data_IF_667498398862
#
_entry.id   IF_667498398862
#
_cell.length_a   1.000
_cell.length_b   1.000
_cell.length_c   1.000
_cell.angle_alpha   90.00
_cell.angle_beta   90.00
_cell.angle_gamma   90.00
#
_symmetry.space_group_name_H-M   'P 1'
#
loop_
_entity.id
_entity.type
_entity.pdbx_description
1 polymer ?
#
# COMPACT_ATOMS: atom_id res chain seq x y z
N UNK A 1 -16.03 0.01 19.42
CA UNK A 1 -14.66 -1.40 18.99
C UNK A 1 -14.40 -1.18 17.76
N UNK A 2 -12.61 -1.48 17.28
CA UNK A 2 -12.87 -1.45 15.69
C UNK A 2 -13.42 -2.47 14.95
N UNK A 3 -13.78 -2.29 13.88
CA UNK A 3 -14.10 -3.56 13.35
C UNK A 3 -13.39 -4.97 12.81
N UNK A 4 -11.95 -4.62 12.98
CA UNK A 4 -10.88 -5.45 12.85
C UNK A 4 -10.93 -6.67 14.32
N UNK A 5 -10.98 -5.40 15.58
CA UNK A 5 -11.14 -6.26 16.53
C UNK A 5 -12.85 -7.34 16.46
N UNK A 6 -13.94 -6.75 16.32
CA UNK A 6 -15.05 -7.62 16.16
C UNK A 6 -14.82 -9.10 14.95
N UNK A 7 -14.32 -8.62 13.86
CA UNK A 7 -13.93 -9.48 12.76
C UNK A 7 -13.12 -10.70 13.46
N UNK A 8 -12.04 -10.52 14.76
CA UNK A 8 -11.07 -11.36 15.08
C UNK A 8 -12.07 -11.87 16.11
N UNK A 9 -12.86 -10.89 16.99
CA UNK A 9 -13.74 -11.74 18.17
C UNK A 9 -14.80 -12.67 17.88
N UNK A 10 -14.50 -12.75 16.19
CA UNK A 10 -15.57 -13.93 15.60
C UNK A 10 -15.13 -14.88 14.83
N UNK A 11 -13.86 -14.92 15.53
CA UNK A 11 -12.89 -16.16 14.59
C UNK A 11 -12.46 -15.81 13.13
N UNK A 12 -12.82 -14.59 12.76
CA UNK A 12 -12.73 -14.49 10.89
C UNK A 12 -11.08 -14.15 10.95
N UNK A 13 -10.60 -14.54 9.76
CA UNK A 13 -9.71 -14.17 8.95
C UNK A 13 -9.39 -13.95 7.90
N UNK A 14 -8.54 -13.31 7.27
CA UNK A 14 -8.23 -13.66 5.47
C UNK A 14 -8.23 -14.98 5.15
N UNK A 15 -8.66 -15.40 3.46
CA UNK A 15 -8.73 -16.46 2.99
C UNK A 15 -7.30 -16.38 2.42
N UNK A 16 -6.71 -18.27 2.75
CA UNK A 16 -5.04 -18.10 2.74
C UNK A 16 -4.67 -17.60 1.14
N UNK A 17 -5.56 -17.31 -0.01
CA UNK A 17 -4.70 -16.78 -1.00
C UNK A 17 -4.77 -15.29 -1.53
N UNK A 18 -4.90 -14.84 -0.32
CA UNK A 18 -5.21 -13.38 -0.73
C UNK A 18 -4.15 -12.54 0.10
N UNK A 19 -3.34 -11.69 -0.33
CA UNK A 19 -1.66 -10.96 0.20
C UNK A 19 -2.48 -10.26 0.81
N UNK A 20 -2.35 -9.82 1.91
CA UNK A 20 -2.49 -8.47 2.86
C UNK A 20 -1.42 -7.65 3.15
N UNK A 21 -1.61 -6.54 2.90
CA UNK A 21 -0.38 -5.29 3.43
C UNK A 21 -0.85 -4.14 3.94
N UNK A 22 -0.17 -4.08 4.99
CA UNK A 22 -0.60 -2.49 5.75
C UNK A 22 0.62 -1.48 5.24
N UNK A 23 0.41 -0.11 4.65
CA UNK A 23 1.74 0.53 4.17
C UNK A 23 0.96 1.85 4.75
N UNK A 24 1.66 2.62 6.00
CA UNK A 24 0.97 3.65 6.41
C UNK A 24 1.91 5.09 6.06
N UNK A 25 1.09 6.19 5.85
CA UNK A 25 1.67 7.47 5.52
C UNK A 25 2.63 7.91 6.34
N UNK A 26 3.03 7.48 7.42
CA UNK A 26 4.02 8.06 8.62
C UNK A 26 3.85 7.17 9.28
N UNK A 27 5.00 7.41 10.87
CA UNK A 27 4.81 6.46 12.11
C UNK A 27 3.79 6.80 12.59
N UNK A 28 3.72 8.25 12.55
CA UNK A 28 2.13 8.58 13.63
C UNK A 28 0.78 7.46 13.47
N UNK A 29 0.54 6.96 12.46
CA UNK A 29 -0.92 6.58 12.12
C UNK A 29 -0.58 4.73 12.87
N UNK A 30 1.08 4.74 13.06
CA UNK A 30 1.69 3.07 13.67
C UNK A 30 1.04 4.09 15.42
N UNK A 31 1.62 5.08 16.08
CA UNK A 31 1.49 5.49 17.21
C UNK A 31 0.15 5.03 17.68
N UNK A 32 -0.84 5.76 16.75
CA UNK A 32 -2.57 6.09 17.01
C UNK A 32 -2.79 4.43 17.37
N UNK A 33 -2.71 3.40 15.91
CA UNK A 33 -2.95 2.26 15.92
C UNK A 33 -2.50 1.11 17.42
N UNK A 34 -1.37 1.53 17.74
CA UNK A 34 -0.95 0.85 19.13
C UNK A 34 -1.52 1.23 20.33
N UNK A 35 -1.89 2.76 19.90
CA UNK A 35 -2.60 3.47 21.21
C UNK A 35 -4.56 2.77 21.44
N UNK A 36 -4.35 2.42 20.48
CA UNK A 36 -5.99 2.30 19.94
C UNK A 36 -5.48 0.15 20.06
N UNK A 37 -4.82 -0.15 19.87
CA UNK A 37 -4.43 -1.76 19.81
C UNK A 37 -5.15 -1.97 18.52
N UNK A 38 -5.32 -1.29 17.66
CA UNK A 38 -5.77 -1.24 16.22
C UNK A 38 -5.08 -2.62 15.37
N UNK A 39 -2.83 -1.98 15.67
CA UNK A 39 -1.87 -2.73 15.10
C UNK A 39 -2.31 -4.40 15.58
N UNK A 40 -2.65 -4.49 16.67
CA UNK A 40 -2.34 -5.98 17.43
C UNK A 40 -4.00 -6.70 16.35
N UNK A 41 -4.90 -5.87 15.86
CA UNK A 41 -6.62 -6.44 15.20
C UNK A 41 -5.82 -6.72 13.65
N UNK A 42 -5.17 -5.72 13.47
CA UNK A 42 -5.05 -5.87 12.08
C UNK A 42 -3.96 -7.04 11.62
N UNK A 43 -2.94 -7.17 12.44
CA UNK A 43 -1.62 -8.25 12.53
C UNK A 43 -2.63 -8.99 12.63
N UNK A 44 -3.47 -9.64 13.71
CA UNK A 44 -4.53 -10.64 13.38
C UNK A 44 -5.29 -10.95 12.60
N UNK A 45 -5.58 -10.02 11.57
CA UNK A 45 -6.16 -10.49 10.41
C UNK A 45 -5.10 -10.47 9.31
N UNK A 46 -3.69 -10.08 9.27
CA UNK A 46 -2.84 -10.23 8.48
C UNK A 46 -2.44 -9.32 7.70
N UNK A 47 -2.78 -8.11 8.33
CA UNK A 47 -2.60 -6.62 8.01
C UNK A 47 -0.95 -6.16 8.50
N UNK A 48 -0.22 -6.96 8.19
CA UNK A 48 0.80 -6.12 8.57
C UNK A 48 1.75 -5.19 8.29
N UNK A 49 2.22 -4.21 9.15
CA UNK A 49 3.09 -3.02 8.46
C UNK A 49 4.30 -3.31 7.62
N UNK A 50 4.35 -3.22 6.28
CA UNK A 50 5.13 -3.35 5.51
C UNK A 50 6.20 -2.60 5.26
N UNK A 51 5.79 -1.45 5.61
CA UNK A 51 6.92 -0.21 5.00
C UNK A 51 6.09 1.35 5.14
N UNK A 52 6.59 2.19 5.20
CA UNK A 52 6.24 3.70 5.67
C UNK A 52 6.99 4.39 4.28
N UNK A 53 5.65 4.21 3.21
CA UNK A 53 5.66 5.17 1.91
C UNK A 53 4.26 4.67 0.75
N UNK A 54 4.79 5.22 -0.38
CA UNK A 54 3.55 4.45 -1.40
C UNK A 54 3.67 2.79 -1.56
N UNK A 55 4.60 2.14 -1.51
CA UNK A 55 4.42 0.36 -1.20
C UNK A 55 3.60 0.44 -2.23
N UNK A 56 2.38 -0.54 -2.35
CA UNK A 56 1.33 -1.25 -2.85
C UNK A 56 0.83 0.04 -4.04
N UNK A 57 0.38 1.16 -3.31
CA UNK A 57 -0.06 2.50 -4.42
C UNK A 57 0.32 2.24 -5.79
N UNK A 58 2.21 2.62 -5.20
CA UNK A 58 3.18 2.68 -6.76
C UNK A 58 3.22 1.29 -7.66
N UNK A 59 2.47 -0.17 -7.02
CA UNK A 59 2.63 -1.06 -7.74
C UNK A 59 4.26 -2.09 -7.20
N UNK A 60 4.45 -1.45 -6.46
CA UNK A 60 5.43 -1.78 -4.97
C UNK A 60 5.07 -2.83 -4.48
N UNK A 61 4.07 -3.81 -4.93
CA UNK A 61 3.44 -4.94 -4.20
C UNK A 61 4.19 -5.85 -3.78
N UNK A 62 5.60 -6.38 -4.37
CA UNK A 62 6.41 -7.58 -4.20
C UNK A 62 5.14 -9.07 -4.75
N UNK A 63 6.15 -10.19 -5.27
CA UNK A 63 5.62 -11.41 -5.76
C UNK A 63 4.37 -11.65 -4.85
N UNK A 64 3.34 -12.65 -5.32
CA UNK A 64 2.31 -13.31 -4.59
C UNK A 64 3.35 -14.55 -4.54
N UNK A 65 2.98 -15.56 -3.14
CA UNK A 65 3.20 -16.74 -3.11
C UNK A 65 3.20 -17.72 -4.70
N UNK A 66 3.69 -18.67 -4.96
CA UNK A 66 4.09 -19.13 -6.26
C UNK A 66 3.40 -19.88 -6.84
N UNK A 67 2.27 -20.79 -5.16
CA UNK A 67 1.19 -21.47 -5.83
C UNK A 67 0.29 -20.91 -6.64
N UNK A 68 -0.30 -19.47 -5.90
CA UNK A 68 -1.49 -18.54 -6.46
C UNK A 68 -0.81 -18.06 -7.88
N UNK A 69 0.31 -17.91 -8.03
CA UNK A 69 0.55 -16.87 -9.14
C UNK A 69 0.63 -17.87 -10.45
N UNK A 70 0.85 -19.04 -10.09
CA UNK A 70 0.76 -20.04 -11.15
C UNK A 70 -0.41 -20.74 -11.59
N UNK A 71 -1.51 -20.73 -9.96
CA UNK A 71 -2.87 -20.95 -10.82
C UNK A 71 -3.41 -20.37 -11.63
N UNK A 72 -2.78 -18.46 -11.39
CA UNK A 72 -3.51 -17.55 -11.93
C UNK A 72 -3.37 -17.83 -13.24
N UNK A 73 -1.51 -17.97 -14.09
CA UNK A 73 -0.76 -17.80 -14.91
C UNK A 73 -1.42 -19.44 -15.66
N UNK A 74 -1.71 -20.19 -15.26
CA UNK A 74 -1.91 -21.85 -15.87
C UNK A 74 -3.54 -21.51 -16.09
N UNK A 75 -4.26 -20.89 -15.60
CA UNK A 75 -5.80 -21.66 -15.55
C UNK A 75 -6.93 -20.32 -16.50
N UNK A 76 -5.64 -19.26 -16.65
CA UNK A 76 -6.35 -18.08 -17.19
C UNK A 76 -7.02 -16.76 -16.80
N UNK A 77 -6.85 -16.64 -15.23
CA UNK A 77 -7.98 -16.37 -14.32
C UNK A 77 -7.53 -14.88 -14.56
N UNK A 78 -9.18 -14.48 -14.24
CA UNK A 78 -9.34 -12.84 -13.66
C UNK A 78 -9.15 -12.55 -12.20
N UNK A 79 -8.35 -12.30 -11.88
CA UNK A 79 -7.89 -12.29 -10.26
C UNK A 79 -8.15 -10.62 -10.16
N UNK A 80 -8.11 -10.07 -9.00
CA UNK A 80 -8.74 -8.86 -8.58
C UNK A 80 -7.41 -8.50 -7.93
N UNK A 81 -7.26 -7.16 -7.63
CA UNK A 81 -6.51 -6.21 -6.09
C UNK A 81 -7.99 -5.54 -5.69
N UNK A 82 -7.62 -5.05 -4.44
CA UNK A 82 -8.63 -4.32 -3.39
C UNK A 82 -7.93 -3.04 -3.11
N UNK A 83 -7.88 -2.09 -3.26
CA UNK A 83 -6.18 -0.41 -2.42
C UNK A 83 -7.19 0.37 -1.98
N UNK A 84 -6.92 1.02 -1.07
CA UNK A 84 -7.42 2.01 -0.54
C UNK A 84 -6.07 3.23 -0.98
N UNK A 85 -5.92 3.12 -2.44
CA UNK A 85 -5.21 3.83 -3.21
C UNK A 85 -5.90 4.83 -4.15
N UNK A 86 -5.08 5.34 -4.97
CA UNK A 86 -5.78 6.61 -5.91
C UNK A 86 -5.84 5.84 -7.45
N UNK A 87 -5.62 4.82 -7.77
CA UNK A 87 -4.78 4.16 -9.08
C UNK A 87 -5.03 2.80 -9.69
N UNK A 88 -5.90 2.59 -10.51
CA UNK A 88 -6.00 1.27 -10.85
C UNK A 88 -5.97 0.48 -11.90
N UNK A 89 -4.80 1.61 -12.87
CA UNK A 89 -4.62 0.90 -13.71
C UNK A 89 -4.16 -0.78 -14.26
N UNK A 90 -4.66 -1.39 -15.44
CA UNK A 90 -4.27 -2.76 -15.75
C UNK A 90 -2.52 -2.80 -15.51
N UNK A 91 -2.25 -3.70 -14.92
CA UNK A 91 -0.59 -4.24 -14.95
C UNK A 91 -0.15 -3.59 -13.55
N UNK A 92 -0.63 -2.22 -13.07
CA UNK A 92 -0.01 -1.09 -12.15
C UNK A 92 0.38 -1.72 -10.95
N UNK A 93 -0.49 -2.55 -10.19
CA UNK A 93 -0.75 -3.08 -8.96
C UNK A 93 0.69 -4.78 -8.56
N UNK A 94 0.01 -5.09 -9.55
CA UNK A 94 0.78 -6.77 -10.10
C UNK A 94 0.63 -6.94 -11.55
N UNK A 95 1.70 -7.86 -11.22
CA UNK A 95 1.73 -8.24 -13.00
C UNK A 95 0.50 -9.78 -13.33
N UNK A 96 0.15 -9.94 -12.10
CA UNK A 96 -0.77 -11.41 -11.87
C UNK A 96 -1.96 -10.77 -12.46
N UNK A 97 -2.50 -9.67 -11.94
CA UNK A 97 -3.73 -9.02 -11.41
C UNK A 97 -4.16 -8.27 -13.03
N UNK A 98 -5.47 -8.71 -13.16
CA UNK A 98 -5.89 -7.96 -14.81
C UNK A 98 -6.86 -7.04 -14.18
N UNK A 99 -7.45 -6.88 -12.64
CA UNK A 99 -8.38 -5.98 -12.05
C UNK A 99 -8.18 -5.14 -11.35
N UNK A 100 -8.48 -3.85 -10.79
CA UNK A 100 -7.83 -3.08 -9.50
C UNK A 100 -9.10 -2.36 -8.82
N UNK A 101 -9.20 -2.61 -8.20
CA UNK A 101 -10.34 -2.02 -7.30
C UNK A 101 -10.24 -0.71 -6.11
N UNK A 102 -10.74 0.57 -6.81
CA UNK A 102 -9.99 1.44 -5.28
C UNK A 102 -11.27 1.07 -4.41
N UNK A 103 -11.36 1.18 -2.85
CA UNK A 103 -11.91 1.03 -2.09
C UNK A 103 -12.07 1.92 -0.72
N UNK A 104 -12.85 2.09 0.44
CA UNK A 104 -12.25 2.77 1.70
C UNK A 104 -11.16 1.40 2.09
N UNK A 105 -10.52 1.75 3.07
CA UNK A 105 -9.63 1.09 4.09
C UNK A 105 -10.44 -0.43 4.69
N UNK A 106 -11.58 0.19 5.00
CA UNK A 106 -12.42 -1.11 5.93
C UNK A 106 -13.10 -2.00 4.95
N UNK A 107 -13.36 -1.38 3.50
CA UNK A 107 -13.54 -2.59 2.50
C UNK A 107 -12.46 -3.32 2.04
N UNK A 108 -11.46 -2.54 1.89
CA UNK A 108 -10.17 -3.13 1.26
C UNK A 108 -10.11 -4.73 2.42
N UNK A 109 -10.48 -4.73 3.67
CA UNK A 109 -10.17 -5.80 4.78
C UNK A 109 -11.69 -6.43 4.54
N UNK A 110 -12.50 -6.04 4.08
CA UNK A 110 -14.00 -7.11 4.33
C UNK A 110 -13.73 -7.83 3.22
N UNK A 111 -13.46 -7.57 1.33
CA UNK A 111 -12.74 -8.43 0.47
C UNK A 111 -11.34 -8.69 0.51
N UNK A 112 -10.93 -8.64 1.73
CA UNK A 112 -10.02 -9.67 2.32
C UNK A 112 -10.29 -10.57 3.27
N UNK A 113 -11.52 -10.91 3.62
CA UNK A 113 -11.74 -11.66 4.82
C UNK A 113 -13.28 -12.50 3.48
N UNK A 114 -13.69 -11.78 2.38
CA UNK A 114 -14.58 -12.62 1.55
C UNK A 114 -13.56 -13.66 0.81
N UNK A 115 -12.79 -12.99 0.22
CA UNK A 115 -11.52 -13.65 -0.54
C UNK A 115 -11.83 -13.47 -2.25
N UNK A 116 -12.76 -12.56 -2.80
CA UNK A 116 -13.50 -12.52 -3.63
C UNK A 116 -14.40 -11.51 -4.15
N UNK A 117 -14.03 -10.55 -4.92
CA UNK A 117 -15.23 -9.41 -5.15
C UNK A 117 -16.11 -10.42 -5.91
N UNK A 118 -16.91 -11.68 -6.08
CA UNK A 118 -18.16 -12.17 -6.48
C UNK A 118 -18.23 -12.69 -5.47
N UNK A 119 -19.17 -11.63 -4.01
CA UNK A 119 -19.44 -11.71 -2.98
C UNK A 119 -20.59 -10.72 -2.57
N UNK A 120 -21.67 -10.89 -2.38
CA UNK A 120 -22.74 -10.24 -1.63
C UNK A 120 -22.31 -10.38 -0.14
N UNK A 121 -22.40 -8.61 0.19
CA UNK A 121 -22.44 -8.54 1.59
C UNK A 121 -23.65 -8.03 2.14
N UNK A 122 -24.77 -8.81 1.69
CA UNK A 122 -25.87 -8.66 2.40
C UNK A 122 -26.61 -9.84 2.78
N UNK A 123 -26.13 -11.22 1.59
CA UNK A 123 -26.60 -12.41 1.69
C UNK A 123 -25.70 -13.78 2.29
N UNK A 124 -24.27 -13.37 1.46
CA UNK A 124 -23.10 -13.62 1.90
C UNK A 124 -22.53 -13.97 3.47
N UNK A 125 -22.40 -15.05 4.05
CA UNK A 125 -21.95 -14.78 5.15
C UNK A 125 -20.07 -15.15 4.96
N UNK A 126 -19.39 -14.47 6.00
CA UNK A 126 -17.61 -13.84 5.38
C UNK A 126 -17.43 -15.36 6.54
N UNK A 127 -17.68 -15.71 7.48
CA UNK A 127 -17.69 -17.45 7.75
C UNK A 127 -18.39 -17.64 9.19
N UNK A 128 -17.94 -18.31 9.78
CA UNK A 128 -18.60 -18.92 10.91
C UNK A 128 -18.09 -19.05 12.32
N UNK A 129 -18.81 -18.08 13.20
CA UNK A 129 -18.23 -17.96 14.84
C UNK A 129 -18.16 -19.60 15.17
N UNK A 130 -17.44 -18.92 16.61
CA UNK A 130 -17.11 -20.39 17.60
C UNK A 130 -18.02 -21.47 17.72
N UNK A 131 -19.28 -20.67 17.69
CA UNK A 131 -20.73 -21.24 18.04
C UNK A 131 -21.31 -21.89 16.72
N UNK A 132 -20.56 -21.59 15.27
CA UNK A 132 -20.98 -22.01 13.97
C UNK A 132 -22.09 -20.81 13.62
N UNK A 133 -22.23 -20.22 13.89
CA UNK A 133 -23.39 -19.21 13.34
C UNK A 133 -22.45 -18.13 12.02
N UNK A 134 -23.29 -17.86 11.05
CA UNK A 134 -22.88 -17.31 10.10
C UNK A 134 -22.80 -15.87 10.81
N UNK A 135 -21.46 -15.15 10.39
CA UNK A 135 -21.11 -13.80 10.60
C UNK A 135 -21.35 -13.33 9.71
N UNK A 136 -21.84 -11.90 9.27
CA UNK A 136 -21.95 -10.96 7.96
C UNK A 136 -21.38 -9.97 8.11
N UNK A 137 -21.41 -9.13 7.26
CA UNK A 137 -20.25 -7.90 7.11
C UNK A 137 -21.58 -7.00 8.18
N UNK A 138 -22.60 -6.78 8.63
CA UNK A 138 -23.08 -6.19 9.00
C UNK A 138 -22.98 -6.66 10.74
N UNK A 139 -22.91 -7.44 11.09
CA UNK A 139 -22.64 -7.51 12.13
C UNK A 139 -21.25 -7.34 12.74
N UNK A 140 -20.38 -7.05 12.13
CA UNK A 140 -18.78 -6.46 12.38
C UNK A 140 -18.51 -4.81 11.93
N UNK A 141 -19.32 -4.28 11.13
CA UNK A 141 -19.11 -3.24 10.61
C UNK A 141 -19.52 -1.97 12.06
N UNK A 142 -18.40 -1.17 12.20
CA UNK A 142 -18.23 -0.82 13.27
C UNK A 142 -19.11 1.01 13.18
N UNK A 143 -19.84 1.23 14.31
CA UNK A 143 -20.74 2.57 13.70
C UNK A 143 -19.27 4.48 13.37
N UNK A 144 -20.39 5.03 13.32
CA UNK A 144 -19.43 6.44 13.26
C UNK A 144 -19.05 6.91 14.82
N UNK A 145 -20.44 6.32 15.72
CA UNK A 145 -19.62 6.97 17.18
C UNK A 145 -18.77 6.23 17.38
N UNK A 146 -18.28 4.60 17.44
CA UNK A 146 -17.10 3.75 17.58
C UNK A 146 -16.07 4.40 17.16
N UNK A 147 -15.98 5.03 15.63
CA UNK A 147 -14.99 5.25 14.62
C UNK A 147 -14.10 6.91 16.16
N UNK A 148 -15.38 7.10 15.73
CA UNK A 148 -15.14 8.59 16.58
C UNK A 148 -14.51 8.30 18.48
N UNK A 149 -15.21 7.83 19.14
CA UNK A 149 -14.54 7.22 20.14
C UNK A 149 -12.95 6.88 19.98
N UNK A 150 -13.18 5.82 19.27
CA UNK A 150 -11.06 5.69 19.11
C UNK A 150 -11.04 6.45 18.71
N UNK A 151 -10.85 7.35 17.73
CA UNK A 151 -9.82 8.71 17.34
C UNK A 151 -10.19 9.26 18.55
N UNK A 152 -10.79 10.29 19.60
CA UNK A 152 -10.93 10.85 20.10
C UNK A 152 -9.82 10.58 21.04
N UNK A 153 -9.37 8.71 21.35
CA UNK A 153 -8.60 8.16 22.56
C UNK A 153 -7.51 7.93 21.86
N UNK A 154 -7.34 7.90 21.04
CA UNK A 154 -6.07 7.32 20.00
C UNK A 154 -5.41 8.53 19.49
N UNK A 155 -5.74 9.26 18.88
CA UNK A 155 -5.17 10.93 18.29
C UNK A 155 -4.63 11.87 19.42
N UNK A 156 -3.03 12.11 19.35
CA UNK A 156 -2.88 13.41 20.15
C UNK A 156 -2.21 14.17 19.50
N UNK A 157 -1.81 15.83 19.51
CA UNK A 157 -0.98 15.92 19.19
C UNK A 157 0.20 16.23 19.45
N UNK A 158 0.70 15.13 20.67
CA UNK A 158 2.13 14.88 20.93
C UNK A 158 2.56 13.78 20.45
N UNK A 159 1.75 13.16 19.39
CA UNK A 159 2.23 11.96 18.89
C UNK A 159 3.03 12.58 17.40
N UNK A 160 1.88 13.52 17.07
CA UNK A 160 2.73 14.33 16.20
C UNK A 160 3.78 15.11 16.50
N UNK A 161 4.06 15.91 17.43
CA UNK A 161 5.03 16.69 17.55
C UNK A 161 7.07 15.68 18.06
N UNK A 162 6.19 14.35 18.46
CA UNK A 162 7.34 13.53 19.19
C UNK A 162 7.89 12.96 17.18
N UNK A 163 6.79 12.35 16.99
CA UNK A 163 7.32 11.50 15.23
C UNK A 163 7.81 12.77 14.49
N UNK A 164 7.28 14.20 14.24
CA UNK A 164 8.32 15.03 13.23
C UNK A 164 9.44 15.40 13.98
N UNK A 165 9.46 15.45 15.22
CA UNK A 165 11.15 15.59 15.83
C UNK A 165 11.95 15.04 15.00
N UNK A 166 12.12 14.11 14.29
CA UNK A 166 12.78 12.68 13.99
C UNK A 166 13.04 12.30 12.81
N UNK A 167 12.40 13.19 11.77
CA UNK A 167 12.00 12.70 10.62
C UNK A 167 13.26 13.30 9.72
N UNK A 168 14.00 13.92 10.12
CA UNK A 168 15.40 14.09 9.91
C UNK A 168 16.47 13.18 9.93
N UNK A 169 16.36 12.44 11.13
CA UNK A 169 17.79 11.48 11.81
C UNK A 169 17.70 10.98 10.83
N UNK A 170 16.95 9.96 10.44
CA UNK A 170 17.32 8.93 9.69
C UNK A 170 17.59 7.31 10.56
N UNK A 171 18.14 6.65 10.07
CA UNK A 171 18.48 5.00 10.65
C UNK A 171 20.27 5.46 10.76
N UNK A 172 20.93 4.15 11.44
CA UNK A 172 22.63 4.30 11.07
C UNK A 172 22.84 4.17 9.19
N UNK A 173 21.77 3.14 9.08
CA UNK A 173 22.17 2.96 7.37
C UNK A 173 22.49 4.89 6.57
N UNK A 174 21.29 5.24 7.23
CA UNK A 174 21.46 6.74 6.50
C UNK A 174 22.04 7.54 6.76
N UNK A 175 22.45 7.54 8.11
CA UNK A 175 23.88 8.41 8.78
C UNK A 175 24.87 8.24 8.32
N UNK A 176 25.47 6.61 7.97
CA UNK A 176 26.35 6.07 7.69
C UNK A 176 26.49 5.96 6.23
N UNK A 177 25.94 7.10 5.25
CA UNK A 177 26.24 6.66 3.89
C UNK A 177 27.19 8.10 3.88
N UNK A 178 28.56 7.48 2.73
CA UNK A 178 29.79 8.16 2.70
C UNK A 178 29.21 9.31 1.82
N UNK A 179 29.25 10.97 2.09
CA UNK A 179 28.80 12.32 1.37
C UNK A 179 30.03 12.47 1.16
N UNK A 180 30.34 13.32 -0.34
CA UNK A 180 31.38 13.58 -0.82
C UNK A 180 31.05 15.78 -0.82
N UNK A 181 32.55 15.66 0.06
CA UNK A 181 32.17 17.46 -0.04
C UNK A 181 32.11 18.38 -0.96
N UNK A 182 32.09 17.76 -2.15
CA UNK A 182 32.55 18.43 -3.56
C UNK A 182 31.08 19.25 -4.22
N UNK A 183 30.97 20.11 -4.12
CA UNK A 183 30.19 21.15 -5.10
C UNK A 183 29.40 20.73 -6.52
N UNK A 184 30.25 19.61 -7.20
CA UNK A 184 29.73 18.89 -8.22
C UNK A 184 29.66 17.79 -7.92
N UNK A 185 28.48 17.08 -8.36
CA UNK A 185 28.32 15.62 -8.42
C UNK A 185 29.65 14.60 -9.52
N UNK A 186 30.35 14.07 -8.60
CA UNK A 186 31.22 12.96 -9.51
C UNK A 186 30.34 12.07 -10.25
N UNK A 187 30.41 12.24 -11.23
CA UNK A 187 30.05 11.31 -11.92
C UNK A 187 30.96 9.55 -12.35
N UNK A 188 30.42 8.35 -12.10
CA UNK A 188 30.92 7.50 -12.21
C UNK A 188 30.42 7.11 -13.46
N UNK A 189 31.42 6.77 -14.71
CA UNK A 189 30.77 6.20 -16.18
C UNK A 189 30.29 5.25 -16.12
N UNK A 190 30.44 4.21 -14.85
CA UNK A 190 29.86 2.90 -15.00
C UNK A 190 28.90 2.56 -14.16
N UNK A 191 28.24 3.81 -13.29
CA UNK A 191 26.80 3.71 -12.79
C UNK A 191 25.84 3.37 -13.91
N UNK A 192 24.79 2.27 -13.72
CA UNK A 192 23.99 1.98 -13.96
C UNK A 192 22.37 2.61 -13.99
N UNK A 193 22.77 3.71 -12.58
CA UNK A 193 21.78 4.42 -11.41
C UNK A 193 21.49 5.58 -11.63
N UNK A 194 22.86 6.51 -11.63
CA UNK A 194 22.74 7.85 -11.95
C UNK A 194 24.03 8.33 -12.73
N UNK A 195 23.32 8.81 -14.42
CA UNK A 195 23.97 8.95 -14.81
C UNK A 195 23.70 10.67 -15.67
N UNK A 196 24.94 11.28 -16.00
CA UNK A 196 24.95 12.61 -16.78
C UNK A 196 24.17 12.68 -17.61
N UNK A 197 22.58 13.33 -17.65
CA UNK A 197 21.87 13.26 -18.68
C UNK A 197 22.67 14.44 -19.95
N UNK A 198 22.34 13.79 -21.38
CA UNK A 198 22.83 14.86 -22.20
C UNK A 198 21.80 15.98 -22.91
N UNK A 199 21.13 16.31 -21.77
CA UNK A 199 20.35 17.40 -22.57
C UNK A 199 20.70 19.14 -22.43
N UNK A 200 22.07 18.86 -22.28
CA UNK A 200 22.61 20.08 -22.22
C UNK A 200 23.84 20.03 -23.27
N UNK A 201 24.29 19.05 -23.27
CA UNK A 201 26.00 18.56 -24.70
C UNK A 201 25.26 19.76 -26.09
N UNK A 202 26.28 20.35 -26.42
CA UNK A 202 25.97 21.14 -27.66
C UNK A 202 25.24 22.34 -27.29
N UNK A 203 24.96 22.93 -25.64
CA UNK A 203 23.94 23.72 -25.87
C UNK A 203 24.99 25.23 -25.36
N UNK A 204 24.41 26.29 -26.59
CA UNK A 204 24.97 27.71 -26.73
C UNK A 204 24.62 28.23 -26.29
N UNK A 205 25.40 29.60 -25.33
CA UNK A 205 25.12 30.68 -25.15
C UNK A 205 24.03 31.68 -25.75
N UNK A 206 24.65 31.71 -27.37
CA UNK A 206 23.35 32.12 -28.20
C UNK A 206 22.39 30.91 -28.62
N UNK A 207 21.13 31.76 -28.71
CA UNK A 207 20.27 30.89 -28.80
C UNK A 207 19.81 31.24 -30.56
N UNK A 208 19.52 29.63 -30.95
CA UNK A 208 18.97 29.74 -32.62
C UNK A 208 17.47 29.58 -32.96
N UNK A 209 17.19 29.54 -34.41
CA UNK A 209 15.63 29.99 -34.15
C UNK A 209 14.99 28.60 -34.31
N UNK A 210 14.07 28.11 -34.37
CA UNK A 210 13.30 26.56 -34.33
C UNK A 210 13.57 26.36 -36.24
N UNK A 211 13.47 25.66 -36.54
CA UNK A 211 13.05 25.18 -37.66
C UNK A 211 12.65 23.85 -37.70
N UNK A 212 12.00 23.76 -38.80
CA UNK A 212 10.74 22.99 -39.03
C UNK A 212 11.61 21.15 -39.16
N UNK A 213 10.32 20.28 -39.11
CA UNK A 213 11.23 18.98 -38.63
C UNK A 213 10.74 18.44 -39.72
N UNK A 214 11.69 18.09 -40.90
CA UNK A 214 11.38 17.33 -42.27
C UNK A 214 11.79 15.73 -42.07
N UNK A 215 10.79 15.31 -42.71
CA UNK A 215 11.30 13.06 -43.12
C UNK A 215 11.42 12.51 -42.07
N UNK A 216 10.94 13.04 -40.54
CA UNK A 216 10.51 12.36 -39.41
C UNK A 216 9.54 11.18 -39.75
N UNK A 217 9.89 10.16 -38.87
CA UNK A 217 8.99 8.93 -38.82
C UNK A 217 8.09 9.23 -38.27
N UNK A 218 7.03 8.17 -37.90
CA UNK A 218 6.35 8.09 -36.70
C UNK A 218 6.61 6.98 -36.06
N UNK A 219 6.85 7.11 -34.81
CA UNK A 219 7.89 5.98 -33.60
C UNK A 219 6.57 5.41 -32.88
#
# INVERSE_FOLDING_TARGET
VSWARKALQKGLKQKPWVKTTLGPGSKVVTDYYEKSGLDKDLEGLGFYTVGYGCTICIGNSGPLIEEVSEAINSHDLAVTAVLSGNRNFEGRISPDVKMNYLASPPLVIAYALAGSMHFDFETDALGKDADGNDVFLKDIWPSPEEVQEIVDSSISRDQFIKQYATVFDGDERWRNLPTPDDDTFQWDENSTYVRKAPYFDGMTMELTPVKDIEGARVM
#
